data_IF_754656364148
#
_entry.id   IF_754656364148
#
_cell.length_a   1.000
_cell.length_b   1.000
_cell.length_c   1.000
_cell.angle_alpha   90.00
_cell.angle_beta   90.00
_cell.angle_gamma   90.00
#
_symmetry.space_group_name_H-M   'P 1'
#
loop_
_entity.id
_entity.type
_entity.pdbx_description
1 polymer ?
#
# COMPACT_ATOMS: atom_id res chain seq x y z
N UNK A 1 6.18 0.22 18.50
CA UNK A 1 6.53 0.81 17.55
C UNK A 1 5.59 1.81 17.34
N UNK A 2 5.73 3.05 17.58
CA UNK A 2 5.25 4.54 17.17
C UNK A 2 5.38 4.88 15.60
N UNK A 3 3.85 4.23 14.71
CA UNK A 3 3.64 4.54 13.83
C UNK A 3 3.96 5.82 13.51
N UNK A 4 4.67 6.84 12.54
CA UNK A 4 4.58 8.55 12.13
C UNK A 4 3.35 8.60 11.83
N UNK A 5 2.56 9.08 12.55
CA UNK A 5 1.32 10.27 12.18
C UNK A 5 1.29 11.27 11.57
N UNK A 6 1.09 10.81 9.74
CA UNK A 6 0.98 11.58 9.06
C UNK A 6 -0.63 12.33 8.88
N UNK A 7 -0.72 13.62 9.01
CA UNK A 7 -2.46 14.00 8.89
C UNK A 7 -2.79 15.41 8.04
N UNK A 8 -3.59 15.90 6.94
CA UNK A 8 -3.10 16.70 6.59
C UNK A 8 -3.58 18.24 7.65
N UNK A 9 -3.20 18.97 7.19
CA UNK A 9 -3.62 20.23 8.14
C UNK A 9 -5.22 20.66 8.03
N UNK A 10 -5.24 20.78 9.40
CA UNK A 10 -6.70 20.77 9.91
C UNK A 10 -7.40 19.57 10.87
N UNK A 11 -6.87 18.55 9.84
CA UNK A 11 -7.60 17.29 10.25
C UNK A 11 -6.94 16.43 11.19
N UNK A 12 -7.17 16.65 12.31
CA UNK A 12 -6.74 15.66 13.40
C UNK A 12 -7.70 14.61 13.53
N UNK A 13 -7.38 13.15 13.49
CA UNK A 13 -8.20 12.11 13.96
C UNK A 13 -8.99 11.71 15.06
N UNK A 14 -10.13 10.94 15.45
CA UNK A 14 -10.66 10.77 16.26
C UNK A 14 -9.64 9.50 16.99
N UNK A 15 -9.73 9.61 18.72
CA UNK A 15 -8.68 9.18 19.35
C UNK A 15 -9.15 7.31 19.33
N UNK A 16 -10.09 7.11 18.73
CA UNK A 16 -10.73 5.57 18.59
C UNK A 16 -10.76 4.91 17.55
N UNK A 17 -10.40 5.54 16.05
CA UNK A 17 -10.79 5.19 14.68
C UNK A 17 -9.03 4.04 15.11
N UNK A 18 -9.87 3.01 14.62
CA UNK A 18 -8.68 1.99 14.36
C UNK A 18 -8.25 2.26 13.10
N UNK A 19 -6.87 2.41 13.12
CA UNK A 19 -6.43 3.69 12.04
C UNK A 19 -5.28 1.97 11.17
N UNK A 20 -6.16 1.48 10.27
CA UNK A 20 -5.44 0.35 9.65
C UNK A 20 -4.00 0.79 8.76
N UNK A 21 -3.00 0.44 8.56
CA UNK A 21 -1.71 0.90 8.58
C UNK A 21 -1.16 -0.28 7.71
N UNK A 22 -0.92 0.14 6.25
CA UNK A 22 0.45 -0.81 5.34
C UNK A 22 1.96 0.16 4.78
N UNK A 23 2.34 -0.92 5.05
CA UNK A 23 3.48 -0.61 4.25
C UNK A 23 3.87 -0.69 3.50
N UNK A 24 4.44 -0.14 2.03
CA UNK A 24 3.87 0.03 0.90
C UNK A 24 5.50 0.24 0.47
N UNK A 25 5.94 -0.94 -0.22
CA UNK A 25 7.62 -0.84 -1.00
C UNK A 25 7.46 -0.34 -2.28
N UNK A 26 8.11 0.80 -2.57
CA UNK A 26 8.20 1.51 -4.32
C UNK A 26 9.04 1.09 -4.77
N UNK A 27 9.33 -0.07 -5.28
CA UNK A 27 10.75 -0.52 -5.50
C UNK A 27 10.96 0.02 -7.03
N UNK A 28 11.99 0.21 -8.07
CA UNK A 28 12.08 0.43 -9.43
C UNK A 28 11.45 -0.58 -10.20
N UNK A 29 11.35 -1.77 -10.03
CA UNK A 29 11.21 -3.21 -10.26
C UNK A 29 9.91 -3.52 -10.40
N UNK A 30 9.39 -3.85 -8.92
CA UNK A 30 8.74 -4.38 -8.37
C UNK A 30 8.19 -3.51 -7.15
N UNK A 31 6.84 -3.55 -6.90
CA UNK A 31 6.44 -2.78 -5.83
C UNK A 31 5.84 -4.39 -4.55
N UNK A 32 5.73 -4.07 -3.63
CA UNK A 32 4.63 -4.71 -2.44
C UNK A 32 4.23 -3.88 -1.33
N UNK A 33 2.95 -4.58 -1.45
CA UNK A 33 2.03 -3.70 -0.18
C UNK A 33 2.22 -4.98 1.53
N UNK A 34 2.75 -4.45 2.30
CA UNK A 34 2.62 -5.83 3.45
C UNK A 34 1.79 -4.72 4.46
N UNK A 35 1.59 -5.78 6.16
CA UNK A 35 0.65 -5.21 6.96
C UNK A 35 1.15 -6.03 8.05
N UNK A 36 1.16 -5.12 9.58
CA UNK A 36 1.52 -6.09 10.68
C UNK A 36 0.35 -6.82 11.13
N UNK A 37 -0.07 -8.02 11.36
CA UNK A 37 -1.11 -8.78 11.66
C UNK A 37 -0.51 -9.78 12.81
N UNK A 38 -1.09 -9.90 14.01
CA UNK A 38 -0.58 -10.84 15.02
C UNK A 38 0.86 -10.52 15.28
N UNK A 39 1.15 -9.51 15.50
CA UNK A 39 2.71 -9.02 15.96
C UNK A 39 3.75 -8.93 14.58
N UNK A 40 3.00 -10.37 13.47
CA UNK A 40 3.86 -10.52 12.53
C UNK A 40 3.83 -9.65 11.34
N UNK A 41 4.86 -9.35 10.30
CA UNK A 41 4.68 -8.70 8.94
C UNK A 41 4.22 -9.71 8.13
N UNK A 42 3.21 -9.59 7.23
CA UNK A 42 2.25 -10.46 6.18
C UNK A 42 2.23 -9.60 5.21
N UNK A 43 2.89 -10.23 3.67
CA UNK A 43 2.77 -9.69 2.20
C UNK A 43 1.15 -9.81 2.22
N UNK A 44 0.42 -8.80 1.71
CA UNK A 44 -0.85 -8.52 0.65
C UNK A 44 -1.12 -9.27 -0.76
N UNK A 45 -1.15 -10.24 -1.21
CA UNK A 45 -0.99 -10.57 -2.16
C UNK A 45 -2.89 -9.57 -3.59
N UNK A 46 -2.43 -9.72 -4.44
CA UNK A 46 -2.97 -9.10 -5.59
C UNK A 46 -4.34 -10.26 -5.83
N UNK A 47 -5.22 -9.70 -6.65
CA UNK A 47 -6.23 -10.90 -7.06
C UNK A 47 -6.03 -12.16 -7.26
N UNK A 48 -4.99 -11.95 -7.90
CA UNK A 48 -4.12 -13.17 -8.36
C UNK A 48 -3.41 -13.96 -7.56
N UNK A 49 -2.83 -13.57 -6.32
CA UNK A 49 -2.39 -14.22 -5.67
C UNK A 49 -0.83 -13.68 -5.39
N UNK A 50 -0.76 -12.87 -6.24
CA UNK A 50 1.00 -12.51 -6.44
C UNK A 50 1.10 -11.54 -5.60
N UNK A 51 2.49 -11.77 -4.46
CA UNK A 51 3.17 -10.34 -3.81
C UNK A 51 3.65 -9.76 -3.99
N UNK A 52 4.15 -9.70 -5.52
CA UNK A 52 5.56 -8.62 -5.91
C UNK A 52 4.15 -8.17 -7.26
N UNK A 53 4.19 -6.73 -7.19
CA UNK A 53 3.30 -6.13 -8.41
C UNK A 53 4.77 -5.85 -9.30
N UNK A 54 4.62 -5.60 -11.08
CA UNK A 54 5.86 -4.95 -11.53
C UNK A 54 5.71 -3.68 -11.21
N UNK A 55 6.53 -3.03 -11.06
CA UNK A 55 6.58 -1.07 -11.08
C UNK A 55 6.70 -0.39 -12.17
N UNK A 56 5.81 -0.55 -13.39
CA UNK A 56 4.90 0.01 -14.45
C UNK A 56 3.34 0.31 -14.50
N UNK A 57 3.76 1.72 -15.53
CA UNK A 57 2.05 2.01 -16.13
C UNK A 57 2.32 2.00 -17.36
N UNK A 58 1.21 0.98 -17.90
CA UNK A 58 1.29 1.18 -19.72
C UNK A 58 -0.20 1.91 -20.13
N UNK A 59 0.11 3.00 -21.17
CA UNK A 59 -0.81 3.10 -21.88
C UNK A 59 -0.78 3.21 -22.99
N UNK A 60 -2.03 2.58 -23.26
CA UNK A 60 -2.41 1.74 -24.51
C UNK A 60 -2.95 2.89 -26.03
N UNK A 61 -3.29 2.58 -27.43
CA UNK A 61 -3.49 3.55 -27.97
C UNK A 61 -4.56 4.24 -28.10
N UNK A 62 -5.47 3.58 -27.33
CA UNK A 62 -6.92 4.17 -26.81
C UNK A 62 -7.21 4.73 -25.82
N UNK A 63 -6.07 5.20 -24.85
CA UNK A 63 -6.26 5.86 -23.73
C UNK A 63 -6.36 4.76 -22.24
N UNK A 64 -6.31 4.05 -22.70
CA UNK A 64 -6.49 2.14 -21.81
C UNK A 64 -5.28 2.43 -20.59
N UNK A 65 -5.20 2.59 -19.58
CA UNK A 65 -4.26 2.39 -18.54
C UNK A 65 -4.33 0.80 -17.91
N UNK A 66 -3.23 -0.01 -18.15
CA UNK A 66 -3.02 -1.12 -17.54
C UNK A 66 -1.59 -1.42 -16.97
N UNK A 67 -1.19 -2.79 -16.24
CA UNK A 67 0.54 -3.01 -15.65
C UNK A 67 0.50 -4.12 -16.29
#
# INVERSE_FOLDING_TARGET
>A
MALLQIAEPGMSTAPHQHRLAIGIDLGTTNSLVATVRNASATVLSDEMGRALLPSVVHYGRHGEVDV
#
